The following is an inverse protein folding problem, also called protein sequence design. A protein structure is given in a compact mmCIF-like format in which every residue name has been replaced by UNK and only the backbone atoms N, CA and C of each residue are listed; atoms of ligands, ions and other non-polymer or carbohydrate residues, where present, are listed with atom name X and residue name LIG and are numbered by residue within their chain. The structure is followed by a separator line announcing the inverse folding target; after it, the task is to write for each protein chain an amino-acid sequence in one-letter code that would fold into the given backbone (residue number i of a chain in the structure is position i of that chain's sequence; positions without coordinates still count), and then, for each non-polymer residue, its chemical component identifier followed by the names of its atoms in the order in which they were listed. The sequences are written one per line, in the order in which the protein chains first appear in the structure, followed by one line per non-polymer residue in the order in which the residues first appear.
data_IF_583678302228
#
_entry.id   IF_583678302228
#
_cell.length_a   1.000
_cell.length_b   1.000
_cell.length_c   1.000
_cell.angle_alpha   90.00
_cell.angle_beta   90.00
_cell.angle_gamma   90.00
#
_symmetry.space_group_name_H-M   'P 1'
#
loop_
_entity.id
_entity.type
_entity.pdbx_description
1 polymer ?
#
# COMPACT_ATOMS: atom_id res chain seq x y z
N UNK A 1 -13.05 -4.91 9.11
CA UNK A 1 -13.54 -4.09 8.24
C UNK A 1 -14.02 -5.20 7.19
N UNK A 2 -15.13 -4.93 6.23
CA UNK A 2 -15.70 -5.80 5.16
C UNK A 2 -15.38 -5.82 4.10
N UNK A 3 -14.77 -6.68 3.35
CA UNK A 3 -14.90 -6.37 2.40
C UNK A 3 -15.80 -7.08 0.99
N UNK A 4 -16.24 -6.60 0.09
CA UNK A 4 -17.03 -6.81 -1.09
C UNK A 4 -16.84 -6.96 -2.08
N UNK A 5 -16.87 -8.06 -2.99
CA UNK A 5 -16.93 -8.41 -4.37
C UNK A 5 -17.47 -7.28 -4.83
N UNK A 6 -16.87 -7.13 -6.04
CA UNK A 6 -17.88 -6.35 -7.50
C UNK A 6 -17.59 -6.82 -8.37
N UNK A 7 -16.88 -7.91 -8.26
CA UNK A 7 -16.63 -8.38 -9.98
C UNK A 7 -15.44 -7.99 -10.46
N UNK A 8 -14.72 -9.28 -11.47
CA UNK A 8 -13.49 -8.00 -12.37
C UNK A 8 -12.07 -7.97 -11.77
N UNK A 9 -12.29 -8.76 -10.28
CA UNK A 9 -10.80 -8.49 -9.39
C UNK A 9 -11.48 -7.43 -8.62
N UNK A 10 -12.15 -6.15 -8.43
CA UNK A 10 -12.42 -5.34 -7.59
C UNK A 10 -13.38 -5.57 -6.60
N UNK A 11 -12.97 -5.00 -5.35
CA UNK A 11 -13.53 -4.89 -4.22
C UNK A 11 -14.45 -3.35 -3.83
N UNK A 12 -15.11 -3.31 -2.56
CA UNK A 12 -15.82 -2.40 -1.46
C UNK A 12 -14.90 -2.83 -0.21
N UNK A 13 -14.38 -2.48 0.56
CA UNK A 13 -13.59 -0.85 0.06
C UNK A 13 -12.45 -1.64 -1.18
N UNK A 14 -11.74 -0.49 -1.88
CA UNK A 14 -10.37 -0.68 -3.08
C UNK A 14 -9.64 -1.60 -2.05
N UNK A 15 -8.92 -2.68 -2.75
CA UNK A 15 -7.77 -3.05 -2.41
C UNK A 15 -6.65 -2.62 -3.20
N UNK A 16 -5.62 -2.50 -3.45
CA UNK A 16 -4.71 -1.91 -3.71
C UNK A 16 -4.16 -3.36 -5.30
N UNK A 17 -4.22 -3.67 -6.25
CA UNK A 17 -3.45 -4.60 -7.06
C UNK A 17 -2.27 -4.44 -6.70
N UNK A 18 -1.34 -5.80 -7.17
CA UNK A 18 -0.25 -5.80 -7.26
C UNK A 18 0.59 -4.60 -8.19
N UNK A 19 1.40 -4.10 -7.55
CA UNK A 19 2.12 -3.54 -8.58
C UNK A 19 3.17 -2.63 -8.13
N UNK A 20 3.84 -1.24 -8.76
CA UNK A 20 4.79 -0.24 -7.65
C UNK A 20 4.46 1.03 -7.28
N UNK A 21 4.61 1.01 -5.94
CA UNK A 21 4.00 2.27 -5.77
C UNK A 21 4.91 3.35 -5.60
N UNK A 22 4.71 4.69 -6.21
CA UNK A 22 5.09 5.26 -6.06
C UNK A 22 4.96 6.56 -5.13
N UNK A 23 5.81 7.50 -4.11
CA UNK A 23 5.37 8.59 -3.37
C UNK A 23 6.96 9.45 -3.18
N UNK A 24 6.64 10.47 -2.07
CA UNK A 24 7.59 11.53 -2.05
C UNK A 24 7.70 11.34 -0.76
N UNK A 25 8.90 10.28 -0.51
CA UNK A 25 9.23 10.35 1.44
C UNK A 25 10.02 11.70 1.75
N UNK A 26 9.52 11.36 3.15
CA UNK A 26 9.62 12.98 3.74
C UNK A 26 11.11 13.69 4.13
N UNK A 27 11.81 12.46 3.82
CA UNK A 27 13.11 13.47 3.71
C UNK A 27 13.59 13.57 2.62
N UNK A 28 12.97 13.29 1.08
CA UNK A 28 13.36 13.80 -0.33
C UNK A 28 12.09 15.05 -0.75
N UNK A 29 12.96 15.33 -2.05
CA UNK A 29 11.48 16.37 -2.46
C UNK A 29 11.01 16.00 -4.15
N UNK A 30 12.18 14.54 -3.98
CA UNK A 30 11.89 13.81 -5.57
C UNK A 30 10.46 12.35 -5.64
N UNK A 31 9.92 12.26 -6.28
CA UNK A 31 9.00 10.59 -6.37
C UNK A 31 10.10 9.87 -6.79
N UNK A 32 9.54 9.03 -6.21
CA UNK A 32 10.12 7.42 -6.07
C UNK A 32 9.46 6.06 -6.02
N UNK A 33 10.04 5.26 -6.20
CA UNK A 33 9.56 3.84 -6.06
C UNK A 33 10.20 3.43 -4.60
N UNK A 34 9.31 3.44 -3.84
CA UNK A 34 9.10 3.18 -2.64
C UNK A 34 8.73 1.59 -2.22
N UNK A 35 8.05 1.01 -3.17
CA UNK A 35 7.66 -0.60 -2.64
C UNK A 35 7.03 -0.82 -4.30
N UNK A 36 6.83 -2.82 -4.05
CA UNK A 36 5.95 -3.33 -4.38
C UNK A 36 4.91 -4.18 -3.70
N UNK A 37 3.81 -4.10 -4.57
CA UNK A 37 2.68 -4.96 -3.95
C UNK A 37 2.86 -6.18 -4.92
N UNK A 38 3.03 -7.03 -4.35
CA UNK A 38 2.75 -8.80 -4.60
C UNK A 38 2.14 -9.57 -3.84
N UNK A 39 1.89 -10.76 -4.56
CA UNK A 39 0.91 -11.91 -3.98
C UNK A 39 1.07 -12.10 -2.66
N UNK A 40 2.79 -11.89 -1.68
CA UNK A 40 3.51 -12.60 -1.01
C UNK A 40 2.80 -11.63 0.34
N UNK A 41 3.48 -10.13 -0.20
CA UNK A 41 3.22 -9.06 1.00
C UNK A 41 3.99 -7.72 -0.07
N UNK A 42 4.80 -7.10 0.60
CA UNK A 42 5.19 -5.78 0.57
C UNK A 42 7.07 -6.11 0.45
N UNK A 43 7.68 -6.05 -0.99
CA UNK A 43 8.49 -5.84 -1.40
C UNK A 43 9.76 -4.64 -2.07
N UNK A 44 10.55 -3.74 -0.95
CA UNK A 44 11.40 -2.24 -1.46
C UNK A 44 12.16 -2.12 -0.33
N UNK A 45 13.16 -0.89 -0.79
CA UNK A 45 13.93 -0.59 0.14
C UNK A 45 14.92 -1.77 0.77
N UNK A 46 15.01 -2.87 0.29
CA UNK A 46 15.82 -4.09 1.25
C UNK A 46 14.71 -4.52 1.87
N UNK A 47 13.82 -4.08 2.18
CA UNK A 47 13.01 -4.76 3.13
C UNK A 47 11.44 -5.87 2.01
N UNK A 48 11.53 -6.99 2.75
CA UNK A 48 10.61 -7.06 2.31
C UNK A 48 9.50 -8.11 3.49
N UNK A 49 8.28 -7.85 3.39
CA UNK A 49 7.34 -8.23 4.49
C UNK A 49 6.40 -8.82 4.08
N UNK A 50 5.94 -9.96 4.22
CA UNK A 50 4.85 -10.62 4.46
C UNK A 50 3.48 -10.02 4.92
N UNK A 51 2.27 -10.30 4.44
CA UNK A 51 1.62 -9.37 5.20
C UNK A 51 0.94 -9.47 6.52
N UNK A 52 1.50 -10.90 7.42
CA UNK A 52 1.20 -11.42 8.69
C UNK A 52 2.61 -10.19 9.33
N UNK A 53 3.72 -9.84 8.93
CA UNK A 53 4.13 -9.03 9.76
C UNK A 53 3.97 -7.39 9.48
N UNK A 54 3.42 -7.11 8.91
CA UNK A 54 2.70 -5.52 9.07
C UNK A 54 1.92 -5.84 9.96
N UNK A 55 2.18 -4.70 11.00
CA UNK A 55 1.29 -4.66 12.24
C UNK A 55 0.41 -3.54 12.04
N UNK A 56 0.85 -2.71 11.29
CA UNK A 56 -0.48 -1.20 11.00
C UNK A 56 -0.13 -0.03 10.07
N UNK A 57 -0.96 0.72 9.61
CA UNK A 57 -1.18 1.56 9.03
C UNK A 57 -1.32 2.82 9.43
N UNK A 58 -0.62 3.62 9.39
CA UNK A 58 -0.75 5.05 10.23
C UNK A 58 -1.28 6.07 9.02
N UNK A 59 -1.97 7.10 8.68
CA UNK A 59 -2.26 7.65 7.61
C UNK A 59 -3.13 9.13 8.49
N UNK A 60 -2.57 10.38 7.99
CA UNK A 60 -2.96 11.64 9.14
C UNK A 60 -2.91 12.66 8.12
N UNK A 61 -3.10 13.66 8.39
CA UNK A 61 -2.91 14.53 7.38
C UNK A 61 -1.68 15.48 6.91
N UNK A 62 -0.54 15.14 7.16
CA UNK A 62 0.90 15.12 6.45
C UNK A 62 1.42 14.33 6.17
N UNK A 63 1.14 12.50 6.71
CA UNK A 63 1.96 11.44 6.16
C UNK A 63 1.09 10.53 5.98
N UNK A 64 1.75 9.27 5.69
CA UNK A 64 1.56 7.98 5.45
C UNK A 64 2.44 6.65 5.91
N UNK A 65 2.33 5.51 6.75
CA UNK A 65 3.53 4.65 7.10
C UNK A 65 2.95 3.36 6.85
N UNK A 66 3.34 2.30 6.53
CA UNK A 66 3.11 0.89 6.74
C UNK A 66 4.31 0.64 8.13
N UNK A 67 3.64 -0.26 9.36
CA UNK A 67 4.14 -0.18 10.80
C UNK A 67 4.40 -1.89 10.11
N UNK A 68 5.82 -2.56 10.36
CA UNK A 68 6.21 -4.19 10.27
C UNK A 68 6.42 -3.85 12.18
N UNK A 69 6.44 -5.63 12.03
CA UNK A 69 6.76 -6.09 13.40
C UNK A 69 7.98 -6.11 13.68
N UNK A 70 9.03 -6.23 13.00
CA UNK A 70 9.94 -6.29 13.23
C UNK A 70 11.35 -4.68 12.70
N UNK A 71 10.49 -3.93 12.21
CA UNK A 71 11.06 -2.70 11.88
C UNK A 71 11.09 -1.74 13.24
N UNK A 72 12.46 -1.37 14.20
CA UNK A 72 12.03 -0.68 15.16
C UNK A 72 12.56 1.02 14.54
N UNK A 73 12.35 1.09 13.48
CA UNK A 73 12.74 2.62 12.86
C UNK A 73 11.51 3.22 12.26
N UNK A 74 10.91 4.39 11.99
CA UNK A 74 9.67 4.95 11.58
C UNK A 74 10.03 5.34 10.12
N UNK A 75 10.88 4.31 9.36
CA UNK A 75 11.82 4.78 8.02
C UNK A 75 10.75 4.73 6.42
N UNK A 76 9.71 4.44 6.49
CA UNK A 76 8.68 4.04 5.78
C UNK A 76 7.33 4.74 6.07
N UNK A 77 8.08 6.75 6.26
CA UNK A 77 6.72 7.52 6.23
C UNK A 77 6.97 8.17 4.69
N UNK A 78 5.76 8.88 4.16
CA UNK A 78 5.58 9.13 2.83
C UNK A 78 4.53 10.79 2.68
N UNK A 79 5.25 11.63 2.14
CA UNK A 79 4.12 12.87 2.06
C UNK A 79 3.00 12.51 1.72
N UNK A 80 1.67 12.88 2.23
CA UNK A 80 0.52 13.24 2.18
C UNK A 80 0.22 14.30 0.88
N UNK A 81 0.38 14.94 0.94
CA UNK A 81 0.44 16.69 0.34
C UNK A 81 1.32 16.55 -0.92
N UNK A 82 1.90 15.65 -1.49
CA UNK A 82 2.01 14.66 -2.83
C UNK A 82 0.94 13.71 -3.10
N UNK A 83 1.00 13.81 -4.27
CA UNK A 83 -0.28 12.04 -5.25
C UNK A 83 1.33 11.41 -4.88
N UNK A 84 0.61 9.70 -4.43
CA UNK A 84 0.89 8.68 -4.38
C UNK A 84 0.45 8.26 -5.80
N UNK A 85 1.29 7.43 -6.17
CA UNK A 85 1.09 6.37 -7.40
C UNK A 85 0.98 5.00 -7.17
N UNK A 86 0.66 4.31 -8.30
CA UNK A 86 0.81 3.29 -8.26
C UNK A 86 0.68 2.75 -9.96
N UNK A 87 1.75 1.98 -10.35
CA UNK A 87 1.61 1.32 -12.01
C UNK A 87 1.44 -0.52 -11.82
N UNK A 88 0.31 -0.35 -11.85
CA UNK A 88 0.00 -1.98 -11.71
C UNK A 88 0.71 -3.20 -12.75
N UNK A 89 1.00 -4.27 -12.38
CA UNK A 89 1.89 -5.14 -13.29
C UNK A 89 0.79 -5.45 -14.57
N UNK A 90 2.01 -5.73 -15.16
CA UNK A 90 1.60 -5.40 -16.58
C UNK A 90 1.13 -4.14 -17.15
N UNK A 91 0.87 -3.22 -16.33
CA UNK A 91 0.35 -1.87 -17.48
C UNK A 91 1.73 -0.84 -17.06
N UNK A 92 1.70 -0.02 -17.92
CA UNK A 92 2.40 1.37 -18.10
C UNK A 92 1.96 2.55 -17.52
N UNK A 93 0.66 2.65 -17.14
CA UNK A 93 0.17 3.93 -16.83
C UNK A 93 -0.02 4.32 -15.12
N UNK A 94 0.44 5.06 -14.66
CA UNK A 94 0.57 5.25 -13.34
C UNK A 94 -1.13 6.42 -12.84
N UNK A 95 -1.27 5.33 -11.65
CA UNK A 95 -2.69 5.86 -11.31
C UNK A 95 -2.71 6.58 -10.01
N UNK A 96 -3.12 7.44 -9.86
CA UNK A 96 -3.31 8.19 -8.52
C UNK A 96 -4.48 7.78 -7.52
N UNK A 97 -5.30 7.37 -7.78
CA UNK A 97 -6.51 6.80 -7.03
C UNK A 97 -7.52 5.61 -7.51
N UNK A 98 -7.68 4.81 -6.60
CA UNK A 98 -8.36 3.29 -7.85
C UNK A 98 -9.86 3.96 -6.94
N UNK A 99 -11.05 3.74 -7.85
CA UNK A 99 -12.32 4.13 -7.71
C UNK A 99 -12.49 5.66 -7.05
N UNK A 100 -11.69 6.42 -7.26
CA UNK A 100 -11.74 7.73 -6.32
C UNK A 100 -11.21 7.47 -5.05
N UNK A 101 -10.62 6.99 -4.79
CA UNK A 101 -10.06 6.55 -3.12
C UNK A 101 -8.28 6.58 -3.30
N UNK A 102 -7.65 7.30 -2.31
CA UNK A 102 -6.05 7.29 -2.59
C UNK A 102 -5.62 6.56 -2.77
N UNK A 103 -4.22 6.13 -3.16
CA UNK A 103 -3.53 4.67 -3.40
C UNK A 103 -3.12 4.45 -1.50
N UNK A 104 -2.70 5.26 -1.19
CA UNK A 104 -2.38 4.69 0.64
C UNK A 104 -3.61 3.87 1.41
N UNK A 105 -4.59 4.79 0.73
CA UNK A 105 -5.98 4.08 1.46
C UNK A 105 -6.16 2.58 0.65
N UNK A 106 -5.81 2.95 -0.45
CA UNK A 106 -6.29 1.60 -1.28
C UNK A 106 -4.92 0.25 -0.69
N UNK A 107 -3.79 1.17 -0.09
CA UNK A 107 -2.70 0.03 -0.04
C UNK A 107 -2.87 -0.80 2.06
N UNK A 108 -3.93 0.51 2.56
CA UNK A 108 -4.18 -0.08 3.94
C UNK A 108 -5.40 -0.84 3.83
N UNK A 109 -6.29 -0.68 2.67
CA UNK A 109 -7.40 -1.68 2.37
C UNK A 109 -7.00 -3.45 2.18
N UNK A 110 -5.86 -3.33 1.31
CA UNK A 110 -5.02 -4.19 0.84
C UNK A 110 -4.57 -5.27 2.34
N UNK A 111 -3.56 -4.74 2.77
CA UNK A 111 -3.05 -5.10 3.76
C UNK A 111 -4.52 -5.81 4.83
N UNK A 112 -5.31 -4.84 5.51
CA UNK A 112 -6.23 -5.35 5.86
C UNK A 112 -6.87 -6.93 5.08
N UNK A 113 -7.13 -6.56 3.89
CA UNK A 113 -7.87 -7.81 3.43
C UNK A 113 -7.34 -8.97 3.45
N UNK A 114 -5.31 -8.82 3.44
CA UNK A 114 -5.20 -10.19 3.16
C UNK A 114 -4.78 -11.07 4.62
N UNK A 115 -4.51 -9.78 5.79
CA UNK A 115 -4.48 -10.28 6.98
C UNK A 115 -6.08 -10.86 7.12
N UNK A 116 -7.30 -10.76 6.88
CA UNK A 116 -8.60 -11.35 6.79
C UNK A 116 -8.66 -12.67 6.28
N UNK A 117 -7.90 -12.92 5.35
CA UNK A 117 -7.88 -14.09 4.48
C UNK A 117 -7.04 -14.89 5.20
N UNK A 118 -6.00 -14.38 5.77
CA UNK A 118 -4.87 -15.42 6.53
C UNK A 118 -5.59 -16.20 7.80
N UNK A 119 -6.41 -14.65 7.86
CA UNK A 119 -6.80 -15.74 9.39
C UNK A 119 -8.32 -16.93 9.51
N UNK A 120 -8.92 -16.69 7.86
CA UNK A 120 -9.66 -17.86 7.30
C UNK A 120 -8.99 -19.17 6.97
N UNK A 121 -8.14 -19.05 6.62
CA UNK A 121 -7.05 -20.36 6.24
C UNK A 121 -6.46 -21.27 7.65
#
# INVERSE_FOLDING_TARGET
MEFRDLGNGRFFPPVAPNGRIYAVPVTQESQVEIFCLTPEGVIGSGIKANWAEITGFYYDHESWEIILRNYIGRGMRFRRGVPCGIVEDGCETLKTNIQGFAIPVCVMNRIAYEQKRLQQT
#
